data_IF_095952195224
#
_entry.id   IF_095952195224
#
_cell.length_a   1.000
_cell.length_b   1.000
_cell.length_c   1.000
_cell.angle_alpha   90.00
_cell.angle_beta   90.00
_cell.angle_gamma   90.00
#
_symmetry.space_group_name_H-M   'P 1'
#
loop_
_entity.id
_entity.type
_entity.pdbx_description
1 polymer ?
#
# COMPACT_ATOMS: atom_id res chain seq x y z
N UNK A 1 -7.80 -0.83 -12.53
CA UNK A 1 -7.31 0.60 -11.31
C UNK A 1 -6.39 1.34 -12.62
N UNK A 2 -7.07 2.99 -13.41
CA UNK A 2 -5.59 3.42 -13.76
C UNK A 2 -4.28 3.96 -13.31
N UNK A 3 -3.64 4.45 -14.62
CA UNK A 3 -2.36 4.97 -14.05
C UNK A 3 -2.43 5.64 -12.94
N UNK A 4 -3.43 6.94 -13.21
CA UNK A 4 -3.34 8.09 -11.88
C UNK A 4 -3.66 7.19 -10.49
N UNK A 5 -4.87 6.12 -10.64
CA UNK A 5 -5.15 5.05 -9.44
C UNK A 5 -3.83 4.58 -8.60
N UNK A 6 -3.04 4.26 -9.44
CA UNK A 6 -1.69 3.49 -9.17
C UNK A 6 -0.69 4.38 -8.34
N UNK A 7 -0.51 5.49 -8.76
CA UNK A 7 0.13 6.38 -8.28
C UNK A 7 0.03 7.63 -7.45
N UNK A 8 -1.66 7.64 -7.03
CA UNK A 8 -2.02 8.45 -5.84
C UNK A 8 -2.05 6.87 -4.60
N UNK A 9 -2.09 5.49 -4.63
CA UNK A 9 -2.04 4.99 -3.80
C UNK A 9 -0.92 4.50 -3.85
N UNK A 10 0.41 4.72 -4.37
CA UNK A 10 1.52 4.05 -4.55
C UNK A 10 2.21 5.10 -3.62
N UNK A 11 2.07 6.65 -3.91
CA UNK A 11 2.17 7.88 -2.72
C UNK A 11 1.50 7.64 -1.35
N UNK A 12 0.09 7.14 -1.17
CA UNK A 12 -0.44 6.55 0.22
C UNK A 12 0.22 5.99 0.87
N UNK A 13 0.75 4.83 -0.30
CA UNK A 13 1.72 3.54 0.78
C UNK A 13 2.90 4.24 1.09
N UNK A 14 4.04 4.87 0.05
CA UNK A 14 5.25 5.17 0.70
C UNK A 14 5.21 5.99 1.95
N UNK A 15 4.24 7.09 1.77
CA UNK A 15 3.79 8.07 3.25
C UNK A 15 3.69 7.09 4.43
N UNK A 16 2.89 5.96 4.36
CA UNK A 16 2.90 5.61 5.47
C UNK A 16 3.50 4.25 6.02
N UNK A 17 4.38 4.18 5.15
CA UNK A 17 5.96 2.84 5.38
C UNK A 17 6.82 3.75 6.22
N UNK A 18 6.48 5.10 5.67
CA UNK A 18 7.38 5.73 7.15
C UNK A 18 6.87 6.12 8.30
N UNK A 19 5.58 6.55 8.03
CA UNK A 19 4.95 7.22 9.18
C UNK A 19 3.99 6.34 10.19
N UNK A 20 3.38 5.33 9.60
CA UNK A 20 2.79 4.43 10.39
C UNK A 20 3.52 3.32 10.80
N UNK A 21 3.26 2.75 11.71
CA UNK A 21 3.02 1.85 13.54
C UNK A 21 2.22 0.51 12.46
N UNK A 22 3.19 -0.78 12.78
CA UNK A 22 2.55 -2.08 12.52
C UNK A 22 0.85 -2.19 13.41
N UNK A 23 -0.06 -2.47 13.17
CA UNK A 23 -1.21 -2.76 13.65
C UNK A 23 -1.85 -1.43 13.16
N UNK A 24 -1.25 -0.44 12.69
CA UNK A 24 -2.14 0.85 12.00
C UNK A 24 -3.03 0.51 10.64
N UNK A 25 -4.55 0.82 10.34
CA UNK A 25 -4.94 1.17 9.32
C UNK A 25 -5.09 2.38 8.97
N UNK A 26 -5.24 2.23 7.71
CA UNK A 26 -6.12 3.56 6.68
C UNK A 26 -6.33 3.36 5.74
N UNK A 27 -7.89 4.38 5.29
CA UNK A 27 -8.45 4.34 4.18
C UNK A 27 -8.05 5.19 3.14
N UNK A 28 -7.71 4.55 1.97
CA UNK A 28 -7.94 5.49 0.82
C UNK A 28 -8.80 5.01 -0.63
N UNK A 29 -9.07 6.36 -1.21
CA UNK A 29 -10.07 6.47 -1.71
C UNK A 29 -9.43 7.00 -3.38
N UNK A 30 -9.85 7.04 -4.14
CA UNK A 30 -9.20 7.38 -5.85
C UNK A 30 -9.67 8.61 -6.42
N UNK A 31 -10.18 9.66 -5.09
CA UNK A 31 -10.29 10.80 -5.31
C UNK A 31 -9.59 11.72 -6.12
N UNK A 32 -9.58 12.27 -7.39
CA UNK A 32 -9.35 13.11 -7.96
C UNK A 32 -8.39 12.74 -8.88
N UNK A 33 -8.11 11.68 -9.34
CA UNK A 33 -7.62 10.55 -10.32
C UNK A 33 -8.11 10.91 -11.72
N UNK A 34 -9.64 10.74 -12.10
CA UNK A 34 -10.09 11.03 -13.27
C UNK A 34 -10.81 10.01 -13.48
N UNK A 35 -10.98 8.23 -12.68
CA UNK A 35 -11.66 7.06 -12.81
C UNK A 35 -12.77 7.71 -12.26
N UNK A 36 -13.54 6.91 -13.23
CA UNK A 36 -15.38 6.96 -12.83
C UNK A 36 -15.51 6.09 -12.08
N UNK A 37 -14.87 4.79 -12.11
CA UNK A 37 -14.89 3.64 -11.34
C UNK A 37 -14.51 4.17 -9.58
N UNK A 38 -15.45 4.31 -8.90
CA UNK A 38 -14.98 4.16 -7.32
C UNK A 38 -14.16 3.26 -6.77
N UNK A 39 -12.94 3.68 -6.55
CA UNK A 39 -12.47 2.57 -5.60
C UNK A 39 -12.14 3.34 -4.26
N UNK A 40 -11.66 2.04 -3.38
CA UNK A 40 -11.43 2.31 -2.08
C UNK A 40 -10.43 1.52 -1.58
N UNK A 41 -9.60 1.46 -0.50
CA UNK A 41 -8.87 0.46 -0.06
C UNK A 41 -9.02 0.81 1.54
N UNK A 42 -9.11 -0.59 2.12
CA UNK A 42 -8.28 -0.44 3.72
C UNK A 42 -6.95 -0.82 3.11
N UNK A 43 -5.73 -0.31 4.06
CA UNK A 43 -4.68 -0.57 4.22
C UNK A 43 -4.24 -0.49 5.50
N UNK A 44 -3.49 -1.41 6.00
CA UNK A 44 -3.34 -2.38 7.04
C UNK A 44 -2.06 -2.67 7.26
N UNK A 45 -0.68 -1.62 8.25
CA UNK A 45 0.72 -1.79 8.11
C UNK A 45 0.55 -2.91 9.04
N UNK A 46 1.03 -4.57 8.27
CA UNK A 46 0.70 -5.58 8.84
C UNK A 46 1.93 -6.07 10.01
N UNK A 47 3.17 -6.10 9.12
CA UNK A 47 4.50 -6.48 10.33
C UNK A 47 5.44 -5.93 9.58
N UNK A 48 6.73 -5.61 10.15
CA UNK A 48 8.07 -5.16 10.37
C UNK A 48 8.78 -6.21 10.68
N UNK A 49 9.69 -6.39 9.58
CA UNK A 49 10.88 -7.08 10.03
C UNK A 49 12.20 -6.50 9.57
N UNK A 50 13.48 -7.28 10.27
CA UNK A 50 14.83 -6.57 10.03
C UNK A 50 15.70 -7.94 9.16
N UNK A 51 15.93 -8.10 8.27
CA UNK A 51 16.75 -9.12 7.66
C UNK A 51 17.49 -9.22 7.21
N UNK A 52 18.75 -9.34 7.69
CA UNK A 52 20.08 -9.25 7.77
C UNK A 52 20.84 -7.67 7.50
N UNK A 53 19.95 -6.81 8.04
CA UNK A 53 20.37 -5.21 8.48
C UNK A 53 19.26 -4.71 7.17
N UNK A 54 18.45 -5.22 6.55
CA UNK A 54 17.42 -4.60 5.99
C UNK A 54 15.98 -4.67 6.12
N UNK A 55 15.51 -3.42 6.49
CA UNK A 55 14.34 -3.66 6.81
C UNK A 55 12.77 -3.87 6.12
N UNK A 56 12.43 -4.77 6.41
CA UNK A 56 11.07 -5.15 5.47
C UNK A 56 9.77 -4.73 5.83
N UNK A 57 8.41 -4.33 5.35
CA UNK A 57 7.39 -4.10 5.85
C UNK A 57 6.10 -4.76 5.22
N UNK A 58 5.34 -5.68 5.45
CA UNK A 58 4.41 -6.28 4.80
C UNK A 58 3.48 -5.34 5.11
N UNK A 59 2.27 -5.27 4.37
CA UNK A 59 0.74 -4.63 4.41
C UNK A 59 -0.53 -5.66 3.92
N UNK A 60 -1.28 -5.25 4.50
CA UNK A 60 -2.75 -6.10 4.24
C UNK A 60 -3.38 -4.70 3.46
N UNK A 61 -3.90 -5.08 2.26
CA UNK A 61 -4.67 -4.25 1.41
C UNK A 61 -6.01 -4.86 1.14
N UNK A 62 -6.65 -4.35 1.43
CA UNK A 62 -8.39 -4.44 0.64
C UNK A 62 -8.77 -3.65 -0.09
N UNK A 63 -8.74 -3.83 -1.38
CA UNK A 63 -9.69 -2.93 -2.62
C UNK A 63 -10.40 -3.35 -3.23
N UNK A 64 -11.61 -2.31 -2.74
CA UNK A 64 -13.05 -2.65 -3.09
C UNK A 64 -13.77 -2.05 -4.50
N UNK A 65 -14.18 -2.42 -5.67
CA UNK A 65 -14.55 -1.91 -7.01
C UNK A 65 -15.67 -2.31 -7.45
N UNK A 66 -16.72 -2.20 -7.63
CA UNK A 66 -17.92 -2.14 -8.28
C UNK A 66 -18.46 -3.78 -7.44
N UNK A 67 -18.82 -3.95 -6.13
CA UNK A 67 -19.42 -4.75 -5.63
C UNK A 67 -18.23 -6.26 -5.04
N UNK A 68 -16.94 -5.43 -6.07
CA UNK A 68 -15.84 -7.15 -5.48
C UNK A 68 -14.99 -6.11 -4.71
N UNK A 69 -14.26 -6.98 -4.00
CA UNK A 69 -13.10 -6.98 -3.60
C UNK A 69 -12.06 -8.02 -3.66
N UNK A 70 -10.27 -7.01 -3.39
CA UNK A 70 -9.11 -8.09 -3.83
C UNK A 70 -8.59 -7.74 -2.60
N UNK A 71 -7.77 -8.97 -2.26
CA UNK A 71 -6.95 -8.81 -1.26
C UNK A 71 -5.36 -8.90 -1.34
N UNK A 72 -4.70 -8.10 -1.30
CA UNK A 72 -2.95 -7.88 -1.55
C UNK A 72 -2.75 -7.76 -0.35
N UNK A 73 -1.30 -8.78 -0.37
CA UNK A 73 -0.09 -8.81 0.80
C UNK A 73 1.26 -8.03 0.15
N UNK A 74 1.64 -7.27 -0.42
CA UNK A 74 2.86 -6.58 -0.39
C UNK A 74 3.47 -6.73 0.26
N UNK A 75 4.67 -6.53 -0.21
CA UNK A 75 5.86 -6.61 0.88
C UNK A 75 7.14 -5.70 0.14
N UNK A 76 7.18 -4.98 1.14
CA UNK A 76 8.17 -3.56 0.38
C UNK A 76 9.62 -3.72 1.45
N UNK A 77 11.19 -3.53 1.16
CA UNK A 77 11.97 -3.53 1.75
C UNK A 77 12.75 -2.21 1.51
N UNK A 78 13.36 -1.94 2.20
CA UNK A 78 14.09 -0.45 2.43
C UNK A 78 15.74 -0.99 1.94
N UNK A 79 15.70 -0.09 0.88
CA UNK A 79 17.13 -0.78 -0.32
C UNK A 79 17.82 0.72 -0.41
N UNK A 80 19.17 1.19 -0.03
CA UNK A 80 19.88 2.27 -0.58
C UNK A 80 18.99 3.52 0.43
N UNK A 81 18.41 3.13 1.40
CA UNK A 81 16.93 4.36 2.23
C UNK A 81 15.48 4.50 1.68
N UNK A 82 15.43 3.78 0.49
CA UNK A 82 14.31 4.24 -0.12
C UNK A 82 13.69 2.81 0.09
N UNK A 83 12.15 2.88 -0.17
CA UNK A 83 11.16 1.54 -0.10
C UNK A 83 10.97 0.96 -1.57
N UNK A 84 10.98 -0.51 -1.58
CA UNK A 84 10.78 -1.15 -2.64
C UNK A 84 10.04 -2.36 -2.85
N UNK A 85 9.04 -2.15 -3.41
CA UNK A 85 8.14 -3.42 -3.87
C UNK A 85 9.10 -4.48 -4.43
N UNK A 86 8.74 -5.70 -3.57
CA UNK A 86 9.47 -6.80 -3.51
C UNK A 86 8.16 -7.43 -4.70
N UNK A 87 9.18 -8.10 -5.33
CA UNK A 87 8.38 -9.38 -6.51
C UNK A 87 8.34 -10.97 -5.58
N UNK A 88 7.29 -11.16 -5.00
CA UNK A 88 7.27 -13.20 -5.17
C UNK A 88 7.76 -13.48 -6.38
#
# INVERSE_FOLDING_TARGET
MKQRDNDSIKHAVMSALNDRKDGDSFTWVNDGTGNSVKIDATITMDSTSNDGGRTCRVLGVVLNAKGQSMNLRPNFCRVGGAWQLQKR
#
